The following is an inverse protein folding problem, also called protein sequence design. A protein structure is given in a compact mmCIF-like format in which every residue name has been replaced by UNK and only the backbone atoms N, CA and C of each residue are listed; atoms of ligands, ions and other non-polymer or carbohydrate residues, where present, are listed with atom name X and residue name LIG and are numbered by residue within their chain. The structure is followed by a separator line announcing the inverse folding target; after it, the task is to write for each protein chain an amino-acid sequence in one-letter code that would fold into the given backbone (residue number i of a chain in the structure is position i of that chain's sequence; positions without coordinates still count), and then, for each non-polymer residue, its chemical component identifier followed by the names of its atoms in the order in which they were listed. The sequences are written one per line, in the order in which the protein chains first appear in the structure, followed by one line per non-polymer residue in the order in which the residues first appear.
data_IF_570964553218
#
_entry.id   IF_570964553218
#
_cell.length_a   1.000
_cell.length_b   1.000
_cell.length_c   1.000
_cell.angle_alpha   90.00
_cell.angle_beta   90.00
_cell.angle_gamma   90.00
#
_symmetry.space_group_name_H-M   'P 1'
#
loop_
_entity.id
_entity.type
_entity.pdbx_description
1 polymer ?
#
# COMPACT_ATOMS: atom_id res chain seq x y z
N UNK A 1 -2.82 -0.07 -19.43
CA UNK A 1 -2.54 -0.95 -17.73
C UNK A 1 -3.03 0.16 -16.69
N UNK A 2 -3.01 1.00 -16.21
CA UNK A 2 -3.21 2.66 -15.71
C UNK A 2 -4.56 2.10 -15.83
N UNK A 3 -5.27 3.01 -16.99
CA UNK A 3 -6.92 2.62 -17.12
C UNK A 3 -7.59 1.46 -16.58
N UNK A 4 -6.84 0.26 -16.55
CA UNK A 4 -7.71 -0.57 -16.05
C UNK A 4 -7.74 -0.93 -14.61
N UNK A 5 -6.58 -0.85 -13.80
CA UNK A 5 -6.12 -0.64 -12.36
C UNK A 5 -6.96 0.67 -11.73
N UNK A 6 -6.97 1.58 -12.40
CA UNK A 6 -7.95 2.99 -11.66
C UNK A 6 -9.57 2.34 -12.40
N UNK A 7 -9.98 1.28 -13.41
CA UNK A 7 -11.14 0.64 -13.44
C UNK A 7 -11.81 0.02 -11.79
N UNK A 8 -10.29 -0.95 -11.92
CA UNK A 8 -10.80 -1.79 -10.78
C UNK A 8 -10.93 -1.50 -9.24
N UNK A 9 -10.02 -0.13 -9.10
CA UNK A 9 -10.65 0.32 -7.95
C UNK A 9 -12.25 1.22 -7.50
N UNK A 10 -12.44 1.88 -8.96
CA UNK A 10 -13.79 2.57 -8.91
C UNK A 10 -14.60 1.38 -9.27
N UNK A 11 -14.87 -0.42 -9.46
CA UNK A 11 -15.76 -0.90 -9.52
C UNK A 11 -15.76 -1.56 -8.27
N UNK A 12 -14.09 -1.71 -7.63
CA UNK A 12 -14.10 -1.93 -6.13
C UNK A 12 -15.28 -0.83 -4.88
N UNK A 13 -15.22 0.05 -5.12
CA UNK A 13 -15.79 1.05 -4.71
C UNK A 13 -16.94 1.16 -4.75
N UNK A 14 -17.55 1.25 -6.07
CA UNK A 14 -18.66 1.27 -6.70
C UNK A 14 -19.48 0.09 -5.78
N UNK A 15 -18.90 -1.23 -5.95
CA UNK A 15 -19.30 -2.14 -5.48
C UNK A 15 -20.26 -2.39 -3.81
N UNK A 16 -19.01 -2.02 -3.05
CA UNK A 16 -19.83 -1.65 -1.85
C UNK A 16 -20.46 -0.62 -1.56
N UNK A 17 -20.46 0.63 -2.70
CA UNK A 17 -21.17 1.56 -2.25
C UNK A 17 -22.63 1.67 -2.73
N UNK A 18 -22.80 0.73 -3.56
CA UNK A 18 -24.06 0.73 -5.07
C UNK A 18 -25.20 0.85 -3.96
N UNK A 19 -25.50 1.16 -3.11
CA UNK A 19 -26.84 0.75 -2.49
C UNK A 19 -26.92 2.56 -1.90
N UNK A 20 -26.09 3.23 -1.20
CA UNK A 20 -26.47 4.71 -1.09
C UNK A 20 -26.55 5.53 -1.95
N UNK A 21 -27.75 6.77 -1.79
CA UNK A 21 -27.11 7.86 -2.34
C UNK A 21 -26.49 9.13 -1.87
N UNK A 22 -25.03 8.96 -0.98
CA UNK A 22 -24.47 9.91 -0.48
C UNK A 22 -23.16 9.31 -1.48
N UNK A 23 -23.49 10.05 -2.92
CA UNK A 23 -22.05 9.93 -3.84
C UNK A 23 -20.96 11.24 -3.67
N UNK A 24 -21.48 12.14 -3.28
CA UNK A 24 -19.87 12.55 -2.71
C UNK A 24 -19.22 12.18 -1.21
N UNK A 25 -20.13 11.67 -0.24
CA UNK A 25 -19.00 10.85 0.47
C UNK A 25 -18.41 9.69 0.25
N UNK A 26 -18.95 8.68 -0.55
CA UNK A 26 -18.44 7.52 -1.33
C UNK A 26 -17.25 8.75 -2.60
N UNK A 27 -17.17 9.79 -3.07
CA UNK A 27 -16.23 10.18 -3.76
C UNK A 27 -15.24 10.77 -2.96
N UNK A 28 -15.26 10.77 -1.75
CA UNK A 28 -14.53 11.19 -0.52
C UNK A 28 -13.49 10.43 0.13
N UNK A 29 -14.35 9.59 0.02
CA UNK A 29 -13.31 8.14 0.73
C UNK A 29 -12.95 7.64 -0.39
N UNK A 30 -13.03 7.95 -1.93
CA UNK A 30 -12.47 7.27 -2.89
C UNK A 30 -11.07 7.83 -3.15
N UNK A 31 -10.70 9.22 -2.61
CA UNK A 31 -9.98 10.46 -2.96
C UNK A 31 -9.02 9.93 -1.98
N UNK A 32 -9.60 9.44 -0.29
CA UNK A 32 -8.30 9.30 0.35
C UNK A 32 -7.47 7.60 -0.20
N UNK A 33 -8.00 6.91 -0.97
CA UNK A 33 -7.42 5.83 -1.41
C UNK A 33 -6.25 6.30 -2.89
N UNK A 34 -6.74 6.68 -3.42
CA UNK A 34 -5.94 7.35 -4.74
C UNK A 34 -4.24 7.44 -4.40
N UNK A 35 -3.83 7.62 -3.51
CA UNK A 35 -2.12 7.29 -3.24
C UNK A 35 -1.67 6.07 -3.49
N UNK A 36 -3.15 4.90 -2.96
CA UNK A 36 -2.55 3.67 -3.00
C UNK A 36 -2.74 2.76 -4.27
N UNK A 37 -3.43 3.69 -5.20
CA UNK A 37 -4.42 3.08 -6.29
C UNK A 37 -3.64 3.13 -7.41
N UNK A 38 -2.07 3.02 -7.32
CA UNK A 38 -1.16 2.84 -8.38
C UNK A 38 -1.25 1.36 -9.11
N UNK A 39 -0.45 1.25 -10.01
CA UNK A 39 -0.21 -0.33 -10.80
C UNK A 39 0.78 -1.30 -9.43
N UNK A 40 -0.27 -0.96 -8.60
CA UNK A 40 0.48 -1.97 -7.43
C UNK A 40 -0.55 -3.29 -7.17
N UNK A 41 -0.07 -4.31 -6.50
CA UNK A 41 -0.32 -5.57 -6.21
C UNK A 41 -1.29 -5.36 -5.27
N UNK A 42 -1.84 -4.70 -4.07
CA UNK A 42 -2.46 -3.79 -3.64
C UNK A 42 -4.00 -3.69 -4.14
N UNK A 43 -4.37 -3.32 -5.20
CA UNK A 43 -5.12 -3.23 -5.72
C UNK A 43 -6.08 -4.72 -6.01
N UNK A 44 -5.33 -5.86 -5.86
CA UNK A 44 -6.17 -6.92 -6.11
C UNK A 44 -6.59 -7.07 -4.28
N UNK A 45 -6.27 -6.80 -3.51
CA UNK A 45 -6.70 -6.67 -2.50
C UNK A 45 -8.34 -5.96 -2.16
N UNK A 46 -8.06 -5.06 -2.63
CA UNK A 46 -9.30 -4.14 -2.42
C UNK A 46 -9.96 -4.84 -3.17
N UNK A 47 -10.07 -5.32 -4.37
CA UNK A 47 -10.84 -5.57 -5.40
C UNK A 47 -11.85 -6.97 -5.09
N UNK A 48 -11.01 -8.20 -3.78
CA UNK A 48 -11.23 -9.43 -4.01
C UNK A 48 -11.73 -8.46 -2.24
N UNK A 49 -11.49 -8.03 -1.43
CA UNK A 49 -12.19 -7.20 -0.17
C UNK A 49 -13.02 -7.12 -0.76
N UNK A 50 -13.79 -6.31 -1.37
CA UNK A 50 -15.00 -5.52 -1.87
C UNK A 50 -16.03 -6.62 -2.28
N UNK A 51 -15.46 -7.98 -3.47
CA UNK A 51 -16.30 -9.00 -3.48
C UNK A 51 -17.06 -9.54 -2.49
N UNK A 52 -15.95 -9.57 -1.58
CA UNK A 52 -16.24 -10.40 -0.17
C UNK A 52 -16.88 -10.00 0.68
N UNK A 53 -16.75 -8.39 1.07
CA UNK A 53 -17.94 -7.67 1.30
C UNK A 53 -19.33 -8.15 0.94
N UNK A 54 -19.41 -8.06 -0.90
CA UNK A 54 -20.72 -7.98 -1.57
C UNK A 54 -21.35 -9.27 -1.40
N UNK A 55 -20.53 -10.27 -1.32
CA UNK A 55 -20.98 -11.79 -0.84
C UNK A 55 -21.65 -11.81 0.57
N UNK A 56 -21.17 -11.31 1.75
CA UNK A 56 -21.31 -11.33 3.25
C UNK A 56 -22.95 -10.72 3.39
N UNK A 57 -22.93 -9.24 2.37
CA UNK A 57 -23.96 -8.40 2.18
C UNK A 57 -25.16 -9.51 1.48
N UNK A 58 -24.82 -10.00 0.45
CA UNK A 58 -25.66 -10.51 -0.59
C UNK A 58 -26.29 -11.67 1.23
N UNK A 59 -28.05 -11.87 0.96
CA UNK A 59 -28.66 -12.67 1.82
C UNK A 59 -28.52 -14.35 2.08
N UNK A 60 -28.01 -14.21 0.61
CA UNK A 60 -28.11 -15.48 0.19
C UNK A 60 -26.57 -16.12 0.57
N UNK A 61 -26.89 -17.08 1.90
CA UNK A 61 -25.68 -17.99 2.34
C UNK A 61 -24.79 -18.90 1.29
N UNK A 62 -25.38 -19.30 0.38
CA UNK A 62 -25.04 -20.55 -0.76
C UNK A 62 -23.75 -19.66 -1.56
N UNK A 63 -23.99 -18.08 -1.71
CA UNK A 63 -22.93 -17.84 -2.41
C UNK A 63 -21.54 -17.17 -1.62
N UNK A 64 -21.62 -17.87 -0.01
CA UNK A 64 -20.35 -18.16 0.76
C UNK A 64 -19.43 -18.90 0.69
N UNK A 65 -20.02 -20.09 -0.30
CA UNK A 65 -19.61 -21.08 -0.75
C UNK A 65 -18.05 -21.18 -1.89
N UNK A 66 -18.55 -19.89 -2.28
CA UNK A 66 -17.50 -19.39 -3.21
C UNK A 66 -16.27 -18.51 -2.49
N UNK A 67 -15.98 -18.60 -1.03
CA UNK A 67 -15.02 -17.75 -0.70
C UNK A 67 -13.65 -18.59 -0.71
N UNK A 68 -13.94 -20.04 -0.66
CA UNK A 68 -12.60 -20.69 -0.44
C UNK A 68 -11.93 -20.67 -2.47
N UNK A 69 -12.38 -19.72 -3.38
CA UNK A 69 -12.27 -20.13 -5.23
C UNK A 69 -11.81 -18.57 -5.01
N UNK A 70 -12.41 -17.81 -4.22
CA UNK A 70 -11.78 -16.38 -4.06
C UNK A 70 -10.23 -16.28 -3.54
N UNK A 71 -10.66 -16.92 -2.34
CA UNK A 71 -9.33 -16.55 -1.34
C UNK A 71 -8.08 -17.82 -2.53
N UNK A 72 -8.06 -18.82 -2.76
CA UNK A 72 -6.88 -19.32 -4.04
C UNK A 72 -6.57 -18.31 -4.74
N UNK A 73 -7.37 -17.71 -5.70
CA UNK A 73 -7.04 -16.63 -6.50
C UNK A 73 -6.31 -15.70 -6.02
N UNK A 74 -6.83 -14.67 -4.75
CA UNK A 74 -6.16 -13.88 -3.95
C UNK A 74 -4.76 -14.37 -3.44
N UNK A 75 -4.91 -15.61 -2.81
CA UNK A 75 -3.39 -15.73 -2.30
C UNK A 75 -2.06 -16.36 -3.63
N UNK A 76 -2.68 -16.54 -4.91
CA UNK A 76 -1.87 -16.55 -5.92
C UNK A 76 -1.49 -15.17 -6.29
N UNK A 77 -1.97 -13.83 -6.02
CA UNK A 77 -2.25 -12.67 -6.80
C UNK A 77 -1.61 -11.70 -5.38
N UNK A 78 -2.16 -11.70 -4.40
CA UNK A 78 -1.63 -10.85 -3.48
C UNK A 78 -0.98 -11.42 -1.56
N UNK A 79 -0.16 -11.43 -1.29
CA UNK A 79 0.31 -11.98 0.00
C UNK A 79 -0.48 -11.40 1.21
N UNK A 80 -2.10 -10.54 0.50
CA UNK A 80 -2.38 -9.81 1.45
C UNK A 80 -4.14 -10.74 1.68
N UNK A 81 -4.03 -11.70 1.06
CA UNK A 81 -4.79 -12.77 1.50
C UNK A 81 -5.09 -13.31 2.73
N UNK A 82 -4.45 -12.88 3.78
CA UNK A 82 -4.92 -13.18 4.95
C UNK A 82 -5.50 -12.18 5.93
N UNK A 83 -5.74 -10.85 5.13
CA UNK A 83 -6.92 -10.35 5.22
C UNK A 83 -8.53 -10.62 5.30
N UNK A 84 -8.68 -11.18 4.09
CA UNK A 84 -9.47 -12.19 3.40
C UNK A 84 -9.55 -13.60 4.20
N UNK A 85 -8.76 -14.46 4.91
CA UNK A 85 -8.92 -15.12 5.78
C UNK A 85 -9.82 -14.88 7.45
N UNK A 86 -8.56 -13.50 7.88
CA UNK A 86 -9.26 -13.25 9.05
C UNK A 86 -10.70 -12.27 9.01
N UNK A 87 -11.23 -12.22 7.68
CA UNK A 87 -12.40 -11.97 7.88
C UNK A 87 -13.16 -12.45 7.94
N UNK A 88 -13.40 -13.94 7.31
CA UNK A 88 -13.70 -15.16 7.79
C UNK A 88 -13.97 -15.62 8.72
N UNK A 89 -12.88 -15.66 9.17
CA UNK A 89 -12.69 -16.20 10.76
C UNK A 89 -13.53 -14.82 11.46
N UNK A 90 -13.52 -13.90 11.22
CA UNK A 90 -13.96 -12.95 11.83
C UNK A 90 -15.76 -13.15 11.92
N UNK A 91 -16.38 -13.73 10.79
CA UNK A 91 -17.77 -13.84 10.46
C UNK A 91 -18.08 -15.47 11.28
N UNK A 92 -17.67 -16.45 10.96
CA UNK A 92 -17.35 -17.62 11.83
C UNK A 92 -17.34 -17.30 12.91
N UNK A 93 -16.75 -16.24 14.05
CA UNK A 93 -16.98 -16.01 15.22
C UNK A 93 -18.28 -15.70 15.51
N UNK A 94 -19.04 -14.95 14.66
CA UNK A 94 -20.57 -14.43 14.85
C UNK A 94 -21.56 -15.16 14.48
N UNK A 95 -21.37 -16.46 13.31
CA UNK A 95 -22.41 -16.82 12.79
C UNK A 95 -22.30 -18.17 13.49
N UNK A 96 -21.06 -18.83 13.85
CA UNK A 96 -20.84 -20.21 14.50
C UNK A 96 -21.82 -21.51 14.21
N UNK A 97 -21.93 -21.41 12.36
CA UNK A 97 -22.14 -22.54 11.71
C UNK A 97 -21.22 -23.34 11.29
N UNK A 98 -21.41 -25.09 11.42
CA UNK A 98 -20.46 -25.93 10.50
C UNK A 98 -20.60 -25.11 9.11
N UNK A 99 -21.43 -25.17 7.92
CA UNK A 99 -21.34 -24.43 6.96
C UNK A 99 -20.41 -23.46 6.99
N UNK A 100 -20.02 -22.16 8.18
CA UNK A 100 -19.25 -21.17 8.23
C UNK A 100 -17.58 -21.62 8.53
N UNK A 101 -17.57 -22.97 9.28
CA UNK A 101 -17.29 -23.47 9.83
C UNK A 101 -15.51 -24.30 8.33
N UNK A 102 -16.59 -24.71 7.74
CA UNK A 102 -16.09 -25.32 6.41
C UNK A 102 -15.37 -24.39 5.24
N UNK A 103 -16.53 -23.49 5.01
CA UNK A 103 -16.00 -22.31 4.47
C UNK A 103 -14.58 -21.54 4.85
N UNK A 104 -14.27 -22.14 6.20
CA UNK A 104 -13.16 -21.25 6.95
C UNK A 104 -12.17 -21.96 6.69
N UNK A 105 -12.23 -23.03 6.84
CA UNK A 105 -11.09 -24.52 6.49
C UNK A 105 -11.11 -24.72 4.91
N UNK A 106 -12.09 -25.02 4.68
CA UNK A 106 -11.21 -24.62 2.66
C UNK A 106 -10.93 -23.42 2.27
N UNK A 107 -10.75 -22.45 2.83
CA UNK A 107 -9.92 -21.11 2.32
C UNK A 107 -8.94 -21.00 2.70
N UNK A 108 -8.43 -21.62 4.15
CA UNK A 108 -7.50 -21.72 4.54
C UNK A 108 -6.51 -22.96 3.76
N UNK A 109 -7.15 -23.92 3.44
CA UNK A 109 -6.73 -25.44 2.31
C UNK A 109 -6.24 -24.18 1.15
N UNK A 110 -7.13 -23.97 0.40
CA UNK A 110 -6.93 -23.15 -0.61
C UNK A 110 -6.08 -22.01 -0.71
N UNK A 111 -5.56 -21.43 0.23
CA UNK A 111 -4.30 -20.33 0.30
C UNK A 111 -3.37 -21.33 0.34
N UNK A 112 -2.70 -22.62 0.80
CA UNK A 112 -2.28 -23.19 0.24
C UNK A 112 -1.39 -23.90 -1.01
N UNK A 113 -2.66 -23.88 -1.65
CA UNK A 113 -2.43 -23.69 -3.13
C UNK A 113 -1.80 -22.57 -4.18
N UNK A 114 -0.26 -22.77 -3.69
CA UNK A 114 0.18 -21.72 -4.25
C UNK A 114 1.31 -22.44 -4.54
N UNK A 115 2.38 -21.92 -5.56
CA UNK A 115 3.51 -22.24 -5.70
C UNK A 115 4.60 -22.61 -4.16
N UNK A 116 4.38 -21.99 -3.70
CA UNK A 116 5.02 -21.73 -2.09
C UNK A 116 4.41 -22.81 -1.33
N UNK A 117 3.24 -23.71 -1.44
CA UNK A 117 2.54 -24.11 -0.58
C UNK A 117 2.10 -23.16 0.73
N UNK A 118 2.20 -24.22 1.92
CA UNK A 118 2.02 -23.53 3.13
C UNK A 118 3.28 -22.42 3.85
N UNK A 119 4.63 -22.52 3.17
CA UNK A 119 5.55 -21.98 2.66
C UNK A 119 5.17 -20.69 2.96
N UNK A 120 4.11 -19.95 2.32
CA UNK A 120 3.47 -18.19 2.64
C UNK A 120 3.34 -18.02 4.09
N UNK A 121 2.66 -18.29 4.86
CA UNK A 121 2.89 -18.43 5.89
C UNK A 121 3.77 -17.99 7.29
N UNK A 122 4.74 -19.07 6.66
CA UNK A 122 6.54 -18.54 7.28
C UNK A 122 6.98 -17.07 6.57
N UNK A 123 6.75 -16.87 5.22
CA UNK A 123 6.87 -15.16 5.14
C UNK A 123 6.25 -14.22 5.58
N UNK A 124 4.72 -14.41 5.76
CA UNK A 124 4.07 -13.49 6.10
C UNK A 124 4.56 -13.22 7.81
N UNK A 125 4.71 -14.41 8.50
CA UNK A 125 5.16 -13.39 10.00
C UNK A 125 6.61 -13.51 9.61
N UNK A 126 7.45 -13.97 9.15
CA UNK A 126 8.62 -13.20 9.25
C UNK A 126 8.92 -11.50 9.09
N UNK A 127 7.76 -11.75 7.98
CA UNK A 127 7.58 -9.85 7.51
C UNK A 127 6.99 -8.97 8.45
N UNK A 128 6.06 -10.10 8.80
CA UNK A 128 5.60 -9.05 10.17
C UNK A 128 6.07 -8.77 11.54
N UNK A 129 6.96 -9.88 12.03
CA UNK A 129 7.74 -9.55 12.99
C UNK A 129 9.35 -8.83 12.66
N UNK A 130 9.66 -8.48 11.20
CA UNK A 130 10.94 -7.65 11.11
C UNK A 130 11.08 -6.55 11.33
N UNK A 131 11.19 -5.82 12.81
CA UNK A 131 11.01 -4.67 13.24
C UNK A 131 12.19 -3.83 12.17
N UNK A 132 13.49 -4.57 11.53
CA UNK A 132 14.07 -3.36 11.15
C UNK A 132 13.89 -3.01 10.12
N UNK A 133 12.74 -3.59 9.05
CA UNK A 133 12.30 -3.60 8.22
C UNK A 133 11.21 -2.15 8.17
N UNK A 134 10.62 -2.01 9.16
CA UNK A 134 9.21 -1.26 9.93
C UNK A 134 9.95 -0.07 9.35
N UNK A 135 10.79 0.37 10.64
CA UNK A 135 11.52 1.67 10.37
C UNK A 135 12.50 2.17 9.55
N UNK A 136 12.51 1.18 8.51
CA UNK A 136 13.41 1.42 6.83
C UNK A 136 12.36 1.93 6.06
N UNK A 137 11.15 1.49 5.81
CA UNK A 137 10.26 1.49 4.40
C UNK A 137 9.20 2.77 5.08
N UNK A 138 9.07 4.01 4.36
CA UNK A 138 8.14 5.02 4.42
C UNK A 138 6.93 4.75 4.71
N UNK A 139 6.33 3.53 4.09
CA UNK A 139 4.88 3.29 3.55
C UNK A 139 4.43 2.33 4.74
N UNK A 140 5.52 1.37 5.63
CA UNK A 140 5.39 0.62 6.92
C UNK A 140 5.92 1.42 8.01
N UNK A 141 5.89 2.77 8.35
CA UNK A 141 5.86 3.46 9.69
C UNK A 141 4.43 3.65 9.90
N UNK A 142 4.72 3.82 11.07
CA UNK A 142 3.42 4.82 11.71
C UNK A 142 3.32 6.09 11.42
N UNK A 143 2.53 6.50 10.88
CA UNK A 143 2.46 8.18 10.67
C UNK A 143 1.13 8.47 11.23
N UNK A 144 1.51 10.01 11.88
CA UNK A 144 0.06 10.49 11.92
C UNK A 144 -1.07 10.68 11.31
N UNK A 145 -2.14 10.11 11.82
CA UNK A 145 -3.51 9.94 10.58
C UNK A 145 -3.39 11.28 10.07
N UNK A 146 -3.58 10.95 8.68
CA UNK A 146 -3.23 12.32 7.53
C UNK A 146 -4.70 12.77 8.09
N UNK A 147 -4.92 13.96 7.75
CA UNK A 147 -6.52 14.68 7.99
C UNK A 147 -7.31 13.87 7.07
N UNK A 148 -6.78 13.39 5.73
CA UNK A 148 -8.14 13.32 5.07
C UNK A 148 -8.43 11.27 5.64
N UNK A 149 -7.79 10.75 5.96
CA UNK A 149 -8.66 9.55 6.51
C UNK A 149 -8.53 9.65 8.04
N UNK A 150 -8.23 10.87 8.61
CA UNK A 150 -8.64 11.43 9.73
C UNK A 150 -10.31 11.14 9.76
N UNK A 151 -11.02 12.61 8.99
CA UNK A 151 -12.35 12.48 8.64
C UNK A 151 -13.04 10.94 8.50
N UNK A 152 -12.18 10.34 7.50
CA UNK A 152 -12.89 8.94 7.61
C UNK A 152 -13.20 8.31 8.78
N UNK A 153 -12.39 8.31 9.72
CA UNK A 153 -12.20 7.61 10.72
C UNK A 153 -13.38 8.31 11.64
N UNK A 154 -13.57 10.08 12.09
CA UNK A 154 -14.20 10.61 12.60
C UNK A 154 -16.02 10.13 12.41
N UNK A 155 -15.73 10.35 10.91
CA UNK A 155 -17.40 9.73 10.34
C UNK A 155 -17.77 8.42 10.54
N UNK A 156 -16.97 7.61 10.23
CA UNK A 156 -17.27 6.43 10.79
C UNK A 156 -17.60 6.08 12.32
N UNK A 157 -16.30 6.88 12.83
CA UNK A 157 -16.70 6.75 14.85
C UNK A 157 -17.87 7.03 14.87
N UNK A 158 -18.43 8.21 14.42
CA UNK A 158 -19.55 9.30 14.68
C UNK A 158 -20.75 8.45 14.41
N UNK A 159 -20.71 7.94 12.95
CA UNK A 159 -21.84 6.94 12.73
C UNK A 159 -22.29 6.09 13.31
N UNK A 160 -21.14 5.02 14.05
CA UNK A 160 -21.07 3.79 15.43
C UNK A 160 -21.65 4.82 16.35
N UNK A 161 -21.49 5.62 16.68
CA UNK A 161 -21.76 6.22 18.38
C UNK A 161 -23.33 6.18 18.16
N UNK A 162 -23.94 7.10 17.23
CA UNK A 162 -25.13 7.62 16.54
C UNK A 162 -26.25 6.05 16.37
N UNK A 163 -25.26 4.85 15.88
CA UNK A 163 -26.05 3.76 15.93
C UNK A 163 -26.39 2.82 17.13
N UNK A 164 -27.58 2.44 16.86
CA UNK A 164 -28.32 1.54 17.81
C UNK A 164 -27.73 0.48 18.76
N UNK A 165 -27.51 0.46 19.57
CA UNK A 165 -26.92 -0.87 20.74
C UNK A 165 -26.02 -0.47 21.79
N UNK A 166 -25.34 -1.51 23.17
CA UNK A 166 -24.59 -1.49 23.31
C UNK A 166 -23.15 -0.59 22.87
N UNK A 167 -22.41 0.57 23.47
CA UNK A 167 -21.25 0.95 23.20
C UNK A 167 -19.97 0.01 22.74
N UNK A 168 -19.73 -0.63 23.76
CA UNK A 168 -18.64 -1.65 22.89
C UNK A 168 -18.92 -2.68 21.83
N UNK A 169 -20.09 -2.95 22.08
CA UNK A 169 -20.56 -3.76 20.39
C UNK A 169 -20.41 -3.23 19.12
N UNK A 170 -20.55 -1.94 19.13
CA UNK A 170 -20.56 -1.23 18.12
C UNK A 170 -19.10 -1.40 17.47
N UNK A 171 -17.83 -1.26 18.56
CA UNK A 171 -16.29 -1.52 17.87
C UNK A 171 -16.31 -2.89 18.05
N UNK A 172 -16.71 -3.76 18.22
CA UNK A 172 -16.46 -5.15 17.63
C UNK A 172 -16.80 -5.19 16.15
N UNK A 173 -16.09 -4.79 15.80
CA UNK A 173 -16.16 -5.00 14.18
C UNK A 173 -14.83 -4.94 13.50
N UNK A 174 -14.69 -5.49 12.35
CA UNK A 174 -13.53 -6.19 11.73
C UNK A 174 -12.70 -4.95 11.28
N UNK A 175 -13.13 -4.08 10.77
CA UNK A 175 -12.56 -3.19 10.59
C UNK A 175 -12.20 -1.85 11.80
N UNK A 176 -12.65 -1.81 12.96
CA UNK A 176 -12.05 -1.78 13.93
C UNK A 176 -10.58 -2.36 14.09
N UNK A 177 -10.43 -3.48 13.62
CA UNK A 177 -8.92 -3.99 13.99
C UNK A 177 -8.30 -3.50 12.78
N UNK A 178 -8.72 -3.10 11.85
CA UNK A 178 -8.05 -2.49 10.26
C UNK A 178 -7.75 -1.08 10.87
N UNK A 179 -8.55 -0.27 11.51
CA UNK A 179 -8.15 1.04 12.13
C UNK A 179 -7.02 1.39 13.29
N UNK A 180 -6.69 -0.20 13.89
CA UNK A 180 -5.57 -0.13 14.67
C UNK A 180 -4.30 -0.66 14.41
N UNK A 181 -4.33 -1.79 12.99
CA UNK A 181 -3.83 -1.80 11.92
C UNK A 181 -3.12 -0.82 11.20
N UNK A 182 -4.00 0.33 10.98
CA UNK A 182 -3.86 1.24 10.37
C UNK A 182 -2.55 2.64 11.32
N UNK A 183 -3.03 2.61 12.61
CA UNK A 183 -2.27 3.39 13.50
C UNK A 183 -0.38 2.76 13.61
N UNK A 184 -0.35 1.16 13.05
CA UNK A 184 0.77 0.92 13.03
C UNK A 184 1.45 0.83 11.74
N UNK A 185 0.77 0.76 10.60
CA UNK A 185 1.12 0.93 9.18
C UNK A 185 0.11 1.96 8.32
N UNK A 186 0.08 2.68 8.02
CA UNK A 186 -0.54 3.49 6.87
C UNK A 186 -0.80 2.85 5.50
N UNK A 187 0.27 1.13 5.26
CA UNK A 187 -0.03 0.23 4.42
C UNK A 187 -1.57 -0.40 4.46
N UNK A 188 -2.29 0.10 5.58
CA UNK A 188 -3.91 -0.98 5.95
C UNK A 188 -4.37 0.34 5.34
N UNK A 189 -4.37 1.44 5.75
CA UNK A 189 -5.39 2.67 5.32
C UNK A 189 -6.29 2.30 4.05
N UNK A 190 -6.19 1.81 3.39
CA UNK A 190 -7.35 1.90 1.89
C UNK A 190 -7.90 0.29 2.49
N UNK A 191 -7.22 -0.73 2.96
CA UNK A 191 -8.13 -1.91 3.30
C UNK A 191 -9.46 -1.26 4.31
N UNK A 192 -8.87 -0.24 5.75
CA UNK A 192 -10.08 0.00 6.35
C UNK A 192 -11.19 0.75 5.56
N UNK A 193 -10.67 2.28 4.66
CA UNK A 193 -11.41 2.90 4.04
C UNK A 193 -12.39 2.25 3.35
N UNK A 194 -12.12 0.85 2.72
CA UNK A 194 -13.11 0.17 2.30
C UNK A 194 -13.95 -0.46 2.80
N UNK A 195 -13.40 -0.70 3.96
CA UNK A 195 -14.75 -1.57 5.40
C UNK A 195 -14.93 -1.01 5.96
N UNK A 196 -14.54 0.31 6.16
CA UNK A 196 -14.95 1.62 7.06
C UNK A 196 -16.48 2.12 6.13
N UNK A 197 -16.64 2.18 4.58
CA UNK A 197 -17.09 2.66 3.29
C UNK A 197 -18.34 1.86 3.24
N UNK A 198 -17.48 0.81 3.32
CA UNK A 198 -19.36 -0.45 3.64
C UNK A 198 -20.17 -0.02 5.15
N UNK A 199 -19.63 -0.13 5.95
CA UNK A 199 -20.41 0.42 7.38
C UNK A 199 -20.74 1.58 7.40
N UNK A 200 -20.42 2.78 6.85
CA UNK A 200 -20.67 3.82 6.60
C UNK A 200 -22.16 4.02 5.90
N UNK A 201 -22.09 2.65 4.62
CA UNK A 201 -23.23 3.11 3.99
C UNK A 201 -24.40 2.50 4.10
N UNK A 202 -23.79 1.23 5.21
CA UNK A 202 -25.33 0.57 5.54
C UNK A 202 -25.66 1.23 7.25
N UNK A 203 -25.11 2.23 7.83
CA UNK A 203 -25.93 3.32 9.15
C UNK A 203 -26.57 4.22 8.41
N UNK A 204 -25.94 4.99 7.04
CA UNK A 204 -26.41 5.96 6.51
C UNK A 204 -27.73 5.53 5.50
N UNK A 205 -28.00 3.87 5.30
CA UNK A 205 -29.52 3.95 5.11
C UNK A 205 -30.77 3.25 6.30
N UNK A 206 -29.69 3.02 7.62
CA UNK A 206 -30.75 2.76 8.83
C UNK A 206 -31.22 4.22 9.34
N UNK A 207 -29.82 5.43 9.18
CA UNK A 207 -30.80 6.80 9.35
C UNK A 207 -31.53 7.02 9.32
N UNK A 208 -33.24 7.16 9.40
CA UNK A 208 -33.90 7.84 8.91
C UNK A 208 -33.88 9.42 10.15
N UNK A 209 -33.31 10.15 9.04
CA UNK A 209 -33.23 11.64 9.22
C UNK A 209 -34.77 12.36 8.61
N UNK A 210 -35.31 12.41 9.94
CA UNK A 210 -36.60 13.07 9.49
C UNK A 210 -36.24 14.27 8.85
N UNK A 211 -37.22 13.88 7.48
CA UNK A 211 -37.24 15.32 6.67
C UNK A 211 -37.71 16.43 7.02
N UNK A 212 -38.27 16.14 7.87
CA UNK A 212 -39.17 17.43 8.64
C UNK A 212 -38.33 18.49 9.62
N UNK A 213 -36.95 17.74 9.79
CA UNK A 213 -36.16 18.65 10.78
C UNK A 213 -35.28 19.04 10.00
N UNK A 214 -35.20 19.09 8.46
CA UNK A 214 -34.58 19.88 7.33
C UNK A 214 -35.39 20.95 6.46
N UNK A 215 -36.32 21.01 7.15
CA UNK A 215 -37.73 21.45 6.88
C UNK A 215 -37.35 23.85 7.31
N UNK A 216 -36.03 23.87 7.01
CA UNK A 216 -35.41 25.54 7.34
C UNK A 216 -34.94 25.73 6.28
N UNK A 217 -35.23 26.36 5.81
CA UNK A 217 -34.51 27.12 4.30
C UNK A 217 -33.17 27.30 4.50
N UNK A 218 -32.86 27.52 5.98
CA UNK A 218 -31.32 28.44 6.07
C UNK A 218 -30.53 27.19 6.05
N UNK A 219 -30.94 25.88 6.69
CA UNK A 219 -30.25 24.81 6.84
C UNK A 219 -30.26 24.24 5.44
N UNK A 220 -30.52 24.08 4.27
CA UNK A 220 -30.83 23.52 3.00
C UNK A 220 -29.68 24.34 2.45
N UNK A 221 -29.85 26.11 2.70
CA UNK A 221 -28.47 26.80 2.08
C UNK A 221 -27.58 26.55 2.68
N UNK A 222 -27.11 26.40 4.20
CA UNK A 222 -26.02 26.15 4.78
C UNK A 222 -25.52 24.86 4.09
N UNK A 223 -26.62 23.76 4.16
CA UNK A 223 -25.75 22.10 3.18
C UNK A 223 -25.33 21.99 2.16
N UNK A 224 -26.24 23.17 1.34
CA UNK A 224 -25.82 23.24 0.12
C UNK A 224 -24.73 24.00 -0.38
N UNK A 225 -24.28 24.78 0.45
CA UNK A 225 -23.30 26.08 0.98
C UNK A 225 -22.18 24.98 0.92
N UNK A 226 -21.78 24.11 1.88
CA UNK A 226 -21.53 23.25 2.68
C UNK A 226 -21.10 22.14 1.42
N UNK A 227 -21.81 21.43 0.54
CA UNK A 227 -21.69 20.77 -0.26
C UNK A 227 -20.76 21.50 -1.72
N UNK A 228 -21.26 22.65 -1.68
CA UNK A 228 -20.33 23.32 -2.84
C UNK A 228 -19.05 23.90 -2.53
N UNK A 229 -18.55 24.31 -1.64
CA UNK A 229 -17.55 24.54 -0.35
C UNK A 229 -16.46 23.11 -0.58
N UNK A 230 -17.35 22.01 -0.22
CA UNK A 230 -16.45 21.06 0.00
C UNK A 230 -16.35 20.63 -1.78
N UNK A 231 -16.86 20.41 -2.60
CA UNK A 231 -16.75 20.41 -4.08
C UNK A 231 -15.33 21.68 -4.52
N UNK A 232 -15.49 22.97 -4.48
CA UNK A 232 -14.51 23.62 -4.38
C UNK A 232 -13.24 23.55 -3.91
N UNK A 233 -13.48 23.34 -3.26
CA UNK A 233 -12.37 22.81 -2.31
C UNK A 233 -11.34 21.37 -2.66
N UNK A 234 -12.37 20.48 -2.74
CA UNK A 234 -11.92 18.85 -3.57
C UNK A 234 -11.00 19.27 -5.05
N UNK A 235 -11.80 20.32 -5.94
CA UNK A 235 -11.59 20.70 -7.57
C UNK A 235 -10.25 21.71 -7.30
N UNK A 236 -9.84 22.50 -6.04
CA UNK A 236 -8.96 23.19 -5.98
C UNK A 236 -7.57 22.36 -5.63
N UNK A 237 -7.98 21.75 -4.53
CA UNK A 237 -7.21 20.55 -4.24
C UNK A 237 -6.49 19.34 -5.23
N UNK A 238 -7.43 19.48 -5.82
CA UNK A 238 -7.16 18.44 -7.21
C UNK A 238 -6.31 19.09 -8.11
N UNK A 239 -6.80 20.14 -8.26
CA UNK A 239 -6.02 21.33 -9.22
C UNK A 239 -4.22 21.44 -9.37
N UNK A 240 -3.99 22.01 -7.25
CA UNK A 240 -3.38 21.92 -7.06
C UNK A 240 -2.37 20.57 -6.82
N UNK A 241 -2.74 19.43 -6.30
CA UNK A 241 -2.04 18.35 -6.85
C UNK A 241 -1.71 17.93 -7.99
N UNK A 242 -2.25 17.96 -9.05
CA UNK A 242 -2.12 17.99 -10.46
C UNK A 242 -0.81 18.77 -10.96
N UNK A 243 -0.73 20.22 -10.30
CA UNK A 243 0.25 20.95 -10.96
C UNK A 243 1.29 20.39 -10.67
N UNK A 244 1.44 19.76 -9.31
CA UNK A 244 2.69 19.30 -9.03
C UNK A 244 3.08 17.74 -9.33
N UNK A 245 2.35 17.12 -10.28
CA UNK A 245 2.21 15.87 -10.75
C UNK A 245 3.36 16.30 -11.78
N UNK A 246 4.81 15.55 -12.27
CA UNK A 246 5.14 15.49 -13.16
C UNK A 246 4.50 14.42 -14.30
N UNK A 247 4.52 14.54 -15.72
CA UNK A 247 4.13 13.83 -16.24
C UNK A 247 5.26 12.71 -16.54
N UNK A 248 6.42 13.20 -16.60
CA UNK A 248 7.49 12.01 -16.73
C UNK A 248 7.57 11.16 -14.93
N UNK A 249 6.80 10.41 -15.01
CA UNK A 249 7.35 9.32 -14.05
C UNK A 249 8.27 8.96 -13.39
N UNK A 250 9.15 8.63 -14.81
CA UNK A 250 10.69 8.48 -14.50
C UNK A 250 11.67 10.31 -13.66
N UNK A 251 11.15 10.93 -13.50
CA UNK A 251 11.67 12.57 -13.43
C UNK A 251 12.46 12.15 -11.59
N UNK A 252 11.82 11.53 -10.83
CA UNK A 252 12.85 11.15 -9.80
C UNK A 252 13.56 9.93 -9.89
N UNK A 253 14.01 9.48 -10.69
CA UNK A 253 14.57 8.32 -10.99
C UNK A 253 16.22 8.77 -11.75
N UNK A 254 17.06 7.98 -11.85
CA UNK A 254 18.31 8.30 -12.38
C UNK A 254 18.52 8.28 -13.88
N UNK A 255 18.12 8.93 -14.87
CA UNK A 255 17.61 8.70 -16.20
C UNK A 255 18.79 9.09 -16.88
N UNK A 256 19.60 10.29 -16.48
CA UNK A 256 20.79 10.20 -17.23
C UNK A 256 22.23 9.58 -17.15
N UNK A 257 22.43 9.42 -15.70
CA UNK A 257 23.15 7.66 -15.30
C UNK A 257 22.74 7.06 -15.93
N UNK A 258 21.07 6.34 -16.21
CA UNK A 258 21.24 5.06 -16.70
C UNK A 258 21.44 5.00 -18.40
N UNK A 259 21.31 6.30 -18.74
CA UNK A 259 21.87 6.73 -20.41
C UNK A 259 23.59 6.22 -20.43
N UNK A 260 23.97 6.68 -19.50
CA UNK A 260 25.43 7.28 -19.08
C UNK A 260 25.66 5.05 -19.55
N UNK A 261 25.28 4.57 -18.63
CA UNK A 261 25.65 3.11 -18.47
C UNK A 261 25.01 2.58 -19.48
N UNK A 262 24.28 2.70 -20.52
CA UNK A 262 24.09 2.21 -21.62
C UNK A 262 24.78 2.25 -22.97
N UNK A 263 25.33 3.31 -23.10
CA UNK A 263 26.35 3.94 -23.91
C UNK A 263 27.86 3.07 -23.68
N UNK A 264 28.22 3.36 -22.25
CA UNK A 264 29.52 3.36 -21.63
C UNK A 264 29.13 2.40 -20.62
N UNK A 265 29.14 0.97 -20.44
CA UNK A 265 28.68 -0.41 -19.62
C UNK A 265 29.88 0.29 -18.49
N UNK A 266 29.74 0.03 -16.95
CA UNK A 266 31.14 -0.09 -16.29
C UNK A 266 31.78 -1.42 -16.72
N UNK A 267 32.92 -1.22 -16.81
CA UNK A 267 33.86 -2.53 -16.56
C UNK A 267 33.42 -3.63 -15.44
N UNK A 268 33.11 -3.67 -14.57
CA UNK A 268 32.73 -4.17 -13.28
C UNK A 268 30.74 -4.10 -12.91
N UNK A 269 30.83 -4.28 -11.62
CA UNK A 269 29.69 -4.26 -11.17
C UNK A 269 28.86 -2.82 -10.44
N UNK A 270 27.76 -2.45 -10.36
CA UNK A 270 27.36 -1.29 -10.31
C UNK A 270 26.91 -1.39 -8.46
N UNK A 271 27.42 -0.64 -7.51
CA UNK A 271 26.52 -0.50 -6.41
C UNK A 271 25.66 0.56 -6.50
N UNK A 272 24.53 0.69 -6.29
CA UNK A 272 23.57 2.02 -6.38
C UNK A 272 23.01 2.00 -5.24
N UNK A 273 22.63 3.04 -4.57
CA UNK A 273 21.73 3.60 -3.19
C UNK A 273 20.11 2.60 -3.28
N UNK A 274 20.07 1.74 -2.42
CA UNK A 274 18.78 0.90 -2.83
C UNK A 274 17.46 1.28 -3.00
N UNK A 275 16.90 2.19 -3.56
CA UNK A 275 15.41 3.23 -4.03
C UNK A 275 16.29 3.12 -5.48
N UNK A 276 17.32 3.36 -5.99
CA UNK A 276 17.59 3.53 -7.49
C UNK A 276 18.08 2.05 -8.01
N UNK A 277 18.34 0.78 -7.12
CA UNK A 277 18.82 -0.43 -7.70
C UNK A 277 17.52 -0.75 -8.68
N UNK A 278 16.31 -0.64 -8.38
CA UNK A 278 15.20 -1.37 -9.25
C UNK A 278 14.94 -0.56 -10.70
N UNK A 279 14.96 0.80 -10.40
CA UNK A 279 15.03 1.93 -12.02
C UNK A 279 16.36 0.99 -12.76
N UNK A 280 17.79 0.95 -12.14
CA UNK A 280 18.65 0.38 -13.01
C UNK A 280 18.76 -1.06 -13.05
N UNK A 281 18.27 -1.90 -12.47
CA UNK A 281 18.29 -3.15 -13.11
C UNK A 281 17.08 -3.11 -14.19
N UNK A 282 15.70 -2.34 -14.44
CA UNK A 282 14.85 -2.01 -15.29
C UNK A 282 15.83 -1.41 -16.63
N UNK A 283 16.52 -0.19 -16.48
CA UNK A 283 17.04 0.08 -17.75
C UNK A 283 18.55 0.07 -18.42
N UNK A 284 19.16 -0.62 -17.29
CA UNK A 284 20.34 -0.94 -17.61
C UNK A 284 20.67 -2.46 -17.38
N UNK A 285 20.00 -3.81 -18.15
CA UNK A 285 19.64 -5.14 -17.67
C UNK A 285 21.24 -5.44 -17.72
N UNK A 286 22.28 -5.33 -18.54
CA UNK A 286 23.17 -5.84 -19.17
C UNK A 286 24.57 -4.97 -17.71
N UNK A 287 23.70 -4.45 -16.73
CA UNK A 287 24.75 -3.89 -15.79
C UNK A 287 24.37 -5.10 -14.37
N UNK A 288 25.61 -5.67 -13.49
CA UNK A 288 24.78 -6.38 -12.40
C UNK A 288 25.21 -5.61 -11.14
N UNK A 289 23.95 -5.39 -10.90
CA UNK A 289 23.79 -4.17 -9.42
C UNK A 289 24.02 -4.96 -7.91
N UNK A 290 25.06 -4.39 -7.27
CA UNK A 290 24.76 -4.98 -5.89
C UNK A 290 24.02 -5.24 -5.49
N UNK A 291 22.86 -4.83 -5.10
CA UNK A 291 21.66 -5.08 -4.13
C UNK A 291 20.55 -4.79 -5.14
N UNK A 292 19.21 -5.60 -4.95
CA UNK A 292 17.83 -5.56 -5.51
C UNK A 292 17.00 -4.45 -4.70
N UNK A 293 16.55 -3.30 -5.23
CA UNK A 293 15.99 -2.56 -4.58
C UNK A 293 14.37 -2.79 -3.92
N UNK A 294 14.22 -4.15 -5.05
CA UNK A 294 12.86 -4.81 -4.66
C UNK A 294 12.69 -5.69 -3.48
N UNK A 295 13.61 -5.83 -2.83
CA UNK A 295 13.15 -7.28 -2.06
C UNK A 295 14.51 -7.00 -0.15
N UNK A 296 13.89 -5.80 0.22
CA UNK A 296 14.41 -5.90 1.65
C UNK A 296 14.31 -6.80 2.93
N UNK A 297 13.53 -7.89 2.89
CA UNK A 297 13.55 -8.59 3.60
C UNK A 297 14.66 -10.04 3.42
N UNK A 298 15.22 -10.04 1.99
CA UNK A 298 15.71 -11.46 1.51
C UNK A 298 16.87 -11.73 2.49
N UNK A 299 16.78 -12.74 2.84
CA UNK A 299 18.05 -14.33 3.48
C UNK A 299 18.60 -15.09 2.76
N UNK A 300 19.72 -15.27 3.02
CA UNK A 300 20.58 -16.41 2.98
C UNK A 300 20.22 -17.01 4.23
N UNK A 301 20.24 -18.01 4.74
CA UNK A 301 20.45 -18.37 6.17
C UNK A 301 20.27 -17.47 7.31
N UNK A 302 21.44 -17.07 8.01
CA UNK A 302 21.88 -16.42 8.71
C UNK A 302 21.70 -14.95 8.33
N UNK A 303 22.53 -14.70 7.04
CA UNK A 303 22.57 -13.69 6.32
C UNK A 303 21.45 -12.71 6.00
N UNK A 304 21.43 -11.22 6.16
CA UNK A 304 20.56 -10.53 5.98
C UNK A 304 21.41 -9.16 4.92
N UNK A 305 20.92 -9.41 3.23
CA UNK A 305 21.34 -8.74 2.49
C UNK A 305 21.69 -7.00 2.98
N UNK A 306 20.21 -6.35 3.36
CA UNK A 306 19.79 -5.40 3.81
C UNK A 306 20.40 -4.67 4.48
N UNK A 307 21.70 -5.61 5.52
CA UNK A 307 22.28 -5.24 7.19
C UNK A 307 23.58 -5.03 6.08
N UNK A 308 23.82 -5.57 5.40
CA UNK A 308 25.13 -5.95 4.87
C UNK A 308 25.45 -4.82 3.67
N UNK A 309 24.34 -4.38 3.22
CA UNK A 309 24.24 -3.15 2.72
C UNK A 309 24.32 -2.05 3.20
N UNK A 310 23.56 -1.74 4.24
CA UNK A 310 23.48 -0.56 5.25
C UNK A 310 25.10 -0.24 6.56
N UNK A 311 25.40 -1.52 6.33
CA UNK A 311 27.11 -1.42 6.43
C UNK A 311 28.07 -1.27 5.42
N UNK A 312 27.92 -1.32 4.25
CA UNK A 312 28.52 -0.49 2.73
C UNK A 312 28.62 0.48 2.83
N UNK A 313 27.66 1.28 3.32
CA UNK A 313 27.09 2.23 3.52
C UNK A 313 27.86 3.37 4.28
N UNK A 314 28.26 2.77 5.78
CA UNK A 314 28.30 2.88 6.93
C UNK A 314 30.18 2.85 7.46
N UNK A 315 30.28 1.70 7.11
CA UNK A 315 31.33 1.23 7.66
C UNK A 315 32.93 0.87 5.94
N UNK A 316 33.94 1.86 6.23
CA UNK A 316 34.84 2.13 5.20
C UNK A 316 35.66 0.65 4.62
N UNK A 317 35.78 -0.48 6.12
CA UNK A 317 36.68 -1.87 5.53
C UNK A 317 35.65 -2.90 4.75
N UNK A 318 34.51 -2.01 5.88
CA UNK A 318 33.69 -3.71 4.76
C UNK A 318 33.16 -3.04 3.56
N UNK A 319 32.81 -2.08 3.28
CA UNK A 319 32.90 -1.47 2.12
C UNK A 319 34.14 -2.19 0.79
N UNK A 320 35.27 -1.20 1.21
CA UNK A 320 35.93 -2.18 0.82
C UNK A 320 36.10 -3.60 0.50
N UNK A 321 36.16 -4.20 1.43
CA UNK A 321 36.43 -5.67 1.09
C UNK A 321 34.59 -6.15 0.15
N UNK A 322 34.07 -5.69 0.36
CA UNK A 322 32.45 -6.06 -0.67
C UNK A 322 32.35 -5.69 -1.75
N UNK A 323 33.04 -4.25 -2.31
CA UNK A 323 33.47 -3.99 -3.37
C UNK A 323 34.69 -4.56 -3.88
N UNK A 324 35.53 -5.21 -3.46
CA UNK A 324 36.36 -6.20 -4.16
C UNK A 324 35.71 -7.52 -4.48
N UNK A 325 35.01 -8.02 -3.15
CA UNK A 325 34.14 -9.57 -3.83
C UNK A 325 33.44 -9.29 -4.58
N UNK A 326 32.65 -8.36 -5.03
CA UNK A 326 31.81 -8.69 -6.23
C UNK A 326 32.52 -7.58 -7.31
N UNK A 327 33.45 -7.34 -7.53
CA UNK A 327 34.61 -6.18 -8.29
C UNK A 327 33.49 -5.25 -8.95
N UNK A 328 32.90 -4.33 -7.63
CA UNK A 328 32.43 -3.20 -8.12
C UNK A 328 33.31 -2.28 -8.20
N UNK A 329 33.32 -1.54 -9.60
CA UNK A 329 33.82 0.06 -9.99
C UNK A 329 32.92 1.22 -10.43
N UNK A 330 31.66 1.00 -10.10
CA UNK A 330 30.79 2.38 -10.67
C UNK A 330 29.99 2.43 -9.20
N UNK A 331 29.58 3.50 -8.65
CA UNK A 331 29.04 3.88 -7.55
C UNK A 331 27.91 4.89 -8.27
N UNK A 332 26.44 4.26 -7.90
CA UNK A 332 25.59 5.52 -7.83
C UNK A 332 24.75 6.05 -6.68
N UNK A 333 25.57 6.98 -5.89
CA UNK A 333 25.40 7.54 -4.68
C UNK A 333 25.01 8.95 -4.82
N UNK A 334 24.26 9.40 -3.89
CA UNK A 334 24.19 10.91 -3.42
C UNK A 334 25.40 11.23 -2.70
N UNK A 335 25.95 12.77 -3.06
CA UNK A 335 27.10 13.26 -2.51
C UNK A 335 26.89 13.60 -0.88
N UNK A 336 25.49 13.49 -0.50
CA UNK A 336 25.84 13.96 0.96
C UNK A 336 26.15 12.70 1.61
N UNK A 337 26.36 11.78 1.15
CA UNK A 337 26.25 9.96 1.83
C UNK A 337 27.56 10.04 2.33
N UNK A 338 28.15 9.71 3.05
CA UNK A 338 29.60 9.17 4.00
C UNK A 338 30.30 8.50 2.76
N UNK A 339 29.62 7.32 2.45
CA UNK A 339 29.96 6.55 1.17
C UNK A 339 30.88 7.70 -0.21
N UNK A 340 30.17 8.69 -0.27
CA UNK A 340 30.58 9.50 -1.72
C UNK A 340 31.81 10.45 -1.41
N UNK A 341 31.82 10.64 -0.29
CA UNK A 341 33.29 11.22 0.45
C UNK A 341 34.12 10.07 0.25
N UNK A 342 34.23 9.29 1.04
CA UNK A 342 34.86 7.75 0.57
C UNK A 342 35.52 7.63 -0.66
N UNK A 343 34.98 7.55 -1.44
CA UNK A 343 34.78 6.81 -2.96
C UNK A 343 35.92 8.57 -3.68
N UNK A 344 35.32 9.31 -3.65
CA UNK A 344 36.37 10.50 -3.67
C UNK A 344 37.84 10.63 -3.54
N UNK A 345 37.81 10.30 -1.95
CA UNK A 345 39.01 10.26 -1.66
C UNK A 345 40.10 9.11 -1.28
N UNK A 346 39.38 7.84 -1.88
CA UNK A 346 39.80 6.75 -2.45
C UNK A 346 40.05 6.82 -4.37
N UNK A 347 40.09 8.10 -4.57
CA UNK A 347 40.75 8.75 -6.11
C UNK A 347 39.73 8.12 -6.81
N UNK A 348 38.28 7.93 -6.71
CA UNK A 348 37.31 7.34 -7.54
C UNK A 348 36.66 8.82 -8.29
N UNK A 349 35.79 9.26 -9.65
CA UNK A 349 35.94 9.61 -10.86
C UNK A 349 34.34 10.05 -10.69
N UNK A 350 34.05 11.52 -10.96
CA UNK A 350 32.43 11.25 -11.55
C UNK A 350 32.89 11.52 -12.52
N UNK A 351 32.07 10.78 -13.11
CA UNK A 351 32.16 10.58 -14.92
C UNK A 351 30.01 10.59 -15.42
N UNK A 352 29.36 11.02 -14.10
CA UNK A 352 27.95 11.23 -14.70
C UNK A 352 27.25 11.88 -13.06
N UNK A 353 26.14 12.58 -13.73
CA UNK A 353 25.48 13.66 -12.37
C UNK A 353 24.22 13.80 -13.60
N UNK A 354 23.43 13.34 -12.28
CA UNK A 354 21.69 13.60 -12.62
C UNK A 354 21.31 15.02 -12.28
N UNK A 355 20.21 15.28 -13.07
CA UNK A 355 20.03 16.93 -12.92
C UNK A 355 18.50 16.54 -12.28
N UNK A 356 18.54 17.36 -10.81
CA UNK A 356 16.87 17.69 -10.02
C UNK A 356 17.58 16.67 -8.81
N UNK A 357 17.97 15.14 -9.29
CA UNK A 357 17.97 14.50 -7.69
C UNK A 357 19.06 14.24 -7.00
N UNK A 358 20.68 15.22 -7.35
CA UNK A 358 21.52 15.31 -6.35
C UNK A 358 22.00 13.98 -6.43
N UNK A 359 22.02 13.10 -7.65
CA UNK A 359 22.61 11.96 -7.70
C UNK A 359 23.83 11.94 -8.39
N UNK A 360 25.18 11.19 -8.34
CA UNK A 360 26.22 10.89 -9.02
C UNK A 360 26.62 9.57 -9.21
N UNK A 361 27.58 9.54 -10.46
CA UNK A 361 27.97 8.19 -11.15
C UNK A 361 29.33 8.24 -10.72
N UNK A 362 30.31 7.40 -9.89
CA UNK A 362 31.50 7.58 -9.79
C UNK A 362 32.06 6.37 -10.40
N UNK A 363 33.16 6.57 -11.00
CA UNK A 363 34.06 5.20 -11.72
C UNK A 363 35.32 5.24 -11.04
N UNK A 364 35.70 3.83 -10.89
CA UNK A 364 37.39 3.87 -10.27
C UNK A 364 38.44 3.90 -11.18
#
# INVERSE_FOLDING_TARGET
LAVLYALLWTVAIWLVARTTKARLLVLFVGVTMVPFSGVRAITWTIVFSAVMIAIYRAKDTRLRAVLPFLILLWANMHGSFVVGLAYIGWQLARDRTTASLGVFVMSVLASCVTPYGPGMYVEIVRTMFDTTLRSRIQEWRSFGVKVDIGIVVGVWAGLLIIAKGAWWRKFLRFESLLAIMMLSSVRHAPVFALFALATIVEQLQSLVIPVQTLRDRGAKKMVVALVMLSVVACVLFSYFALRYVSIDREQPYPQTIAGYLRQRPCEGNVFAEYNYGGYLIWKVPSQRLYIDGRMPSWRLGNKSYMDDYMRVLNETDFQRQEFQRYDIRCAVVRPSLQIAKQLQESGWRIVSREEGSSIVLYER
#
